data_IF_260827969328
#
_entry.id   IF_260827969328
#
_cell.length_a   1.000
_cell.length_b   1.000
_cell.length_c   1.000
_cell.angle_alpha   90.00
_cell.angle_beta   90.00
_cell.angle_gamma   90.00
#
_symmetry.space_group_name_H-M   'P 1'
#
loop_
_entity.id
_entity.type
_entity.pdbx_description
1 polymer ?
#
# COMPACT_ATOMS: atom_id res chain seq x y z
N UNK A 1 -17.15 6.85 18.53
CA UNK A 1 -16.88 7.78 17.58
C UNK A 1 -15.74 7.28 16.60
N UNK A 2 -15.45 7.93 15.52
CA UNK A 2 -15.18 7.87 14.64
C UNK A 2 -13.32 7.84 15.07
N UNK A 3 -13.29 8.28 16.22
CA UNK A 3 -12.10 8.68 16.53
C UNK A 3 -11.16 7.33 17.61
N UNK A 4 -12.28 6.49 17.75
CA UNK A 4 -12.00 5.24 18.78
C UNK A 4 -10.79 5.67 19.95
N UNK A 5 -10.54 4.20 20.50
CA UNK A 5 -9.63 4.67 21.66
C UNK A 5 -8.32 4.97 21.42
N UNK A 6 -7.76 4.81 19.84
CA UNK A 6 -6.49 5.42 20.37
C UNK A 6 -5.91 7.10 19.85
N UNK A 7 -7.02 7.69 19.97
CA UNK A 7 -6.94 8.84 19.42
C UNK A 7 -7.64 10.16 20.74
N UNK A 8 -7.02 10.33 21.71
CA UNK A 8 -7.66 10.60 23.12
C UNK A 8 -8.17 12.03 23.10
N UNK A 9 -7.50 13.04 22.26
CA UNK A 9 -7.87 14.48 21.48
C UNK A 9 -9.15 14.88 21.63
N UNK A 10 -10.04 14.22 21.30
CA UNK A 10 -11.39 14.21 20.79
C UNK A 10 -12.21 14.71 22.08
N UNK A 11 -12.25 12.92 23.42
CA UNK A 11 -12.88 13.14 24.37
C UNK A 11 -11.79 13.96 25.36
N UNK A 12 -10.53 14.29 25.47
CA UNK A 12 -10.27 15.25 26.25
C UNK A 12 -10.94 16.65 25.93
N UNK A 13 -11.61 17.25 24.42
CA UNK A 13 -11.45 18.01 24.07
C UNK A 13 -13.23 18.32 24.75
N UNK A 14 -14.41 17.96 24.68
CA UNK A 14 -15.40 17.40 25.16
C UNK A 14 -15.15 17.62 27.02
N UNK A 15 -14.10 17.03 27.39
CA UNK A 15 -13.77 17.06 29.17
C UNK A 15 -13.63 18.65 29.08
N UNK A 16 -12.52 19.08 28.72
CA UNK A 16 -12.19 20.49 28.73
C UNK A 16 -13.20 21.67 28.52
N UNK A 17 -13.92 21.05 27.81
CA UNK A 17 -15.41 21.98 27.62
C UNK A 17 -16.27 22.04 28.22
N UNK A 18 -16.71 20.58 29.13
CA UNK A 18 -17.35 20.21 29.71
C UNK A 18 -16.75 21.08 31.67
N UNK A 19 -15.89 21.28 31.85
CA UNK A 19 -15.04 21.66 32.52
C UNK A 19 -14.97 23.04 32.57
N UNK A 20 -14.87 23.79 31.55
CA UNK A 20 -14.62 25.35 31.21
C UNK A 20 -16.04 25.87 31.44
N UNK A 21 -17.09 25.15 30.92
CA UNK A 21 -18.94 25.66 30.68
C UNK A 21 -18.83 27.09 31.73
N UNK A 22 -18.90 26.57 32.84
CA UNK A 22 -19.44 27.46 34.03
C UNK A 22 -18.37 28.78 34.31
N UNK A 23 -16.94 28.85 33.73
CA UNK A 23 -15.99 29.63 33.60
C UNK A 23 -16.05 30.92 32.86
N UNK A 24 -15.55 32.01 33.79
CA UNK A 24 -14.87 33.15 32.50
C UNK A 24 -13.81 32.62 31.76
N UNK A 25 -13.38 33.76 30.85
CA UNK A 25 -12.51 33.43 29.83
C UNK A 25 -10.82 33.43 30.42
N UNK A 26 -10.37 34.18 31.33
CA UNK A 26 -9.71 33.54 31.77
C UNK A 26 -9.41 31.79 32.59
N UNK A 27 -9.89 31.62 33.45
CA UNK A 27 -10.40 30.08 34.38
C UNK A 27 -10.53 29.18 32.62
N UNK A 28 -11.12 29.36 31.74
CA UNK A 28 -11.68 28.59 30.67
C UNK A 28 -10.63 27.92 29.56
N UNK A 29 -9.62 29.37 29.60
CA UNK A 29 -7.81 29.35 29.06
C UNK A 29 -6.88 28.34 29.94
N UNK A 30 -7.14 28.91 31.21
CA UNK A 30 -6.26 27.85 32.05
C UNK A 30 -6.32 26.15 31.48
N UNK A 31 -7.94 25.87 31.61
CA UNK A 31 -7.90 24.89 31.49
C UNK A 31 -8.07 24.10 30.42
N UNK A 32 -8.30 25.03 29.28
CA UNK A 32 -7.72 24.77 27.67
C UNK A 32 -6.45 23.97 27.74
N UNK A 33 -5.59 25.36 28.45
CA UNK A 33 -4.10 24.71 28.36
C UNK A 33 -3.78 23.65 29.27
N UNK A 34 -4.34 23.48 29.48
CA UNK A 34 -4.03 22.45 30.64
C UNK A 34 -4.29 20.99 30.22
N UNK A 35 -5.42 20.88 29.41
CA UNK A 35 -5.94 19.86 28.45
C UNK A 35 -4.79 19.34 27.56
N UNK A 36 -4.56 20.87 26.62
CA UNK A 36 -3.74 21.17 25.38
C UNK A 36 -2.29 20.11 25.99
N UNK A 37 -1.78 20.65 27.00
CA UNK A 37 -0.23 19.82 27.59
C UNK A 37 -0.61 18.26 27.80
N UNK A 38 -1.77 18.01 28.57
CA UNK A 38 -1.75 16.83 28.56
C UNK A 38 -2.03 15.88 27.37
N UNK A 39 -2.54 16.22 26.14
CA UNK A 39 -2.30 15.97 24.88
C UNK A 39 -0.92 15.64 24.11
N UNK A 40 -0.67 16.89 24.35
CA UNK A 40 1.17 17.23 23.37
C UNK A 40 1.64 15.85 24.00
N UNK A 41 1.79 15.71 25.31
CA UNK A 41 2.79 14.51 25.95
C UNK A 41 1.84 12.90 25.46
N UNK A 42 1.18 12.74 24.88
CA UNK A 42 1.20 11.32 24.66
C UNK A 42 1.62 10.88 23.26
N UNK A 43 1.85 9.58 22.91
CA UNK A 43 2.44 9.23 22.11
C UNK A 43 1.71 9.04 20.84
N UNK A 44 0.61 9.24 20.96
CA UNK A 44 -0.11 9.72 19.96
C UNK A 44 0.09 11.28 19.11
N UNK A 45 0.04 12.16 20.16
CA UNK A 45 0.21 13.55 19.76
C UNK A 45 1.76 13.88 18.89
N UNK A 46 2.93 12.89 19.49
CA UNK A 46 4.04 12.67 19.13
C UNK A 46 4.52 12.06 17.39
N UNK A 47 3.69 10.85 17.52
CA UNK A 47 3.38 10.19 16.31
C UNK A 47 2.82 11.08 15.01
N UNK A 48 1.34 11.78 15.42
CA UNK A 48 0.92 12.38 14.50
C UNK A 48 1.76 13.77 14.12
N UNK A 49 2.39 14.25 15.19
CA UNK A 49 3.06 15.57 14.57
C UNK A 49 4.34 14.96 13.81
N UNK A 50 4.99 13.95 13.79
CA UNK A 50 6.27 13.15 13.50
C UNK A 50 5.92 13.05 12.11
N UNK A 51 4.85 12.55 12.05
CA UNK A 51 3.60 12.23 10.31
C UNK A 51 3.58 13.44 9.43
N UNK A 52 3.39 14.62 10.03
CA UNK A 52 3.08 15.58 9.51
C UNK A 52 4.64 16.42 9.23
N UNK A 53 5.65 16.40 10.12
CA UNK A 53 6.55 16.49 9.12
C UNK A 53 7.56 15.68 8.32
N UNK A 54 6.70 14.38 8.38
CA UNK A 54 7.03 13.54 7.02
C UNK A 54 6.66 13.81 6.21
N UNK A 55 5.32 13.84 6.25
CA UNK A 55 4.51 14.55 4.95
C UNK A 55 4.92 16.16 4.21
N UNK A 56 5.47 16.69 5.14
CA UNK A 56 6.01 17.79 4.73
C UNK A 56 7.53 17.68 3.81
N UNK A 57 8.29 16.81 4.24
CA UNK A 57 9.55 16.24 4.25
C UNK A 57 9.20 16.06 2.21
N UNK A 58 8.49 14.27 2.38
CA UNK A 58 8.10 14.49 0.75
C UNK A 58 7.57 15.22 0.37
N UNK A 59 6.75 15.87 0.12
CA UNK A 59 6.02 17.49 -0.34
C UNK A 59 7.51 18.03 -0.50
N UNK A 60 8.64 18.68 -0.09
CA UNK A 60 9.62 19.21 -0.38
C UNK A 60 10.59 18.22 -1.28
N UNK A 61 10.30 16.99 -1.32
CA UNK A 61 11.38 16.66 -1.93
C UNK A 61 10.74 15.88 -3.29
N UNK A 62 8.98 15.90 -3.54
CA UNK A 62 8.84 15.80 -4.71
C UNK A 62 8.43 17.16 -5.23
N UNK A 63 8.21 18.24 -4.58
CA UNK A 63 8.60 19.54 -5.67
C UNK A 63 10.43 20.26 -6.02
N UNK A 64 11.50 18.61 -5.61
CA UNK A 64 12.82 18.99 -6.48
C UNK A 64 12.00 18.42 -7.92
N UNK A 65 11.60 18.05 -7.79
CA UNK A 65 11.38 16.74 -9.25
C UNK A 65 11.00 17.71 -10.13
N UNK A 66 10.17 19.34 -9.96
CA UNK A 66 9.42 20.17 -10.80
C UNK A 66 10.41 20.32 -11.67
N UNK A 67 11.27 20.78 -11.23
CA UNK A 67 12.39 21.42 -12.22
C UNK A 67 12.99 20.87 -13.28
N UNK A 68 12.88 19.82 -13.58
CA UNK A 68 13.34 18.11 -14.26
C UNK A 68 12.00 17.60 -15.44
N UNK A 69 10.72 17.74 -14.35
CA UNK A 69 9.85 16.87 -14.98
C UNK A 69 9.00 17.78 -16.28
N UNK A 70 8.75 17.42 -17.10
CA UNK A 70 7.83 17.52 -18.19
C UNK A 70 6.59 17.13 -17.84
N UNK A 71 5.64 18.15 -18.51
CA UNK A 71 4.07 18.19 -18.39
C UNK A 71 3.40 17.26 -18.76
N UNK A 72 2.41 16.44 -18.41
CA UNK A 72 1.78 15.24 -18.65
C UNK A 72 0.83 15.54 -19.30
N UNK A 73 0.58 16.23 -20.67
CA UNK A 73 -1.09 17.01 -20.89
C UNK A 73 -1.94 15.73 -21.86
N UNK A 74 -1.25 15.00 -21.97
CA UNK A 74 -1.85 13.44 -22.36
C UNK A 74 -1.44 11.99 -21.90
N UNK A 75 -2.09 11.36 -21.39
CA UNK A 75 -1.43 10.39 -21.05
C UNK A 75 -2.21 9.35 -21.72
N UNK A 76 -1.87 7.98 -21.33
CA UNK A 76 -2.80 6.41 -22.01
C UNK A 76 -2.53 5.15 -21.35
N UNK A 77 -3.19 4.70 -21.04
CA UNK A 77 -3.35 3.71 -19.98
C UNK A 77 -3.41 1.92 -20.77
N UNK A 78 -2.51 1.12 -20.91
CA UNK A 78 -2.71 -0.17 -21.60
C UNK A 78 -3.21 -1.10 -20.65
N UNK A 79 -4.64 -1.59 -21.05
CA UNK A 79 -5.16 -2.28 -19.70
C UNK A 79 -6.61 -1.51 -18.86
N UNK A 80 -7.91 -2.13 -19.62
CA UNK A 80 -8.91 -1.38 -19.03
C UNK A 80 -9.90 -2.05 -18.01
N UNK A 81 -9.22 -2.89 -17.42
CA UNK A 81 -9.64 -4.08 -16.14
C UNK A 81 -9.93 -3.23 -15.00
N UNK A 82 -9.69 -3.95 -13.64
CA UNK A 82 -9.75 -2.97 -12.40
C UNK A 82 -9.03 -1.76 -12.28
N UNK A 83 -7.42 -2.14 -12.44
CA UNK A 83 -6.56 -1.17 -12.45
C UNK A 83 -6.59 -0.09 -13.18
N UNK A 84 -6.53 -0.59 -14.33
CA UNK A 84 -6.45 0.26 -15.95
C UNK A 84 -7.65 1.22 -15.72
N UNK A 85 -8.64 0.59 -15.47
CA UNK A 85 -9.76 1.67 -15.51
C UNK A 85 -9.75 2.52 -14.28
N UNK A 86 -9.49 2.20 -12.98
CA UNK A 86 -8.70 3.24 -11.79
C UNK A 86 -7.83 3.74 -12.41
N UNK A 87 -6.93 3.47 -13.39
CA UNK A 87 -5.67 4.76 -13.12
C UNK A 87 -6.70 5.77 -14.65
N UNK A 88 -7.35 5.22 -15.49
CA UNK A 88 -8.23 6.22 -16.63
C UNK A 88 -9.39 7.24 -15.64
N UNK A 89 -9.65 6.75 -15.10
CA UNK A 89 -10.72 7.18 -13.68
C UNK A 89 -9.81 8.65 -13.22
N UNK A 90 -8.91 7.82 -12.34
CA UNK A 90 -8.28 9.00 -11.58
C UNK A 90 -7.66 10.13 -12.45
N UNK A 91 -6.53 9.93 -13.53
CA UNK A 91 -6.42 11.14 -14.60
C UNK A 91 -7.42 11.69 -14.88
N UNK A 92 -8.39 11.64 -15.46
CA UNK A 92 -9.62 12.12 -16.00
C UNK A 92 -10.38 13.02 -15.31
N UNK A 93 -10.89 12.66 -14.02
CA UNK A 93 -11.36 13.04 -12.71
C UNK A 93 -10.51 14.58 -12.34
N UNK A 94 -9.03 14.49 -12.46
CA UNK A 94 -7.99 15.43 -12.41
C UNK A 94 -7.68 16.30 -13.47
N UNK A 95 -8.29 16.36 -14.45
CA UNK A 95 -7.75 16.90 -16.02
C UNK A 95 -7.06 16.61 -16.50
N UNK A 96 -5.84 15.60 -16.76
CA UNK A 96 -5.60 14.71 -17.76
C UNK A 96 -5.94 13.56 -17.92
N UNK A 97 -6.33 14.23 -19.46
CA UNK A 97 -7.05 13.33 -20.67
C UNK A 97 -6.33 12.17 -21.15
N UNK A 98 -6.68 11.07 -21.09
CA UNK A 98 -6.15 9.65 -20.90
C UNK A 98 -7.09 9.17 -21.99
N UNK A 99 -6.12 8.15 -23.02
CA UNK A 99 -6.64 6.90 -23.98
C UNK A 99 -6.68 5.32 -22.94
N UNK A 100 -7.84 5.00 -23.19
CA UNK A 100 -7.60 3.98 -22.16
C UNK A 100 -7.91 2.61 -23.67
N UNK A 101 -6.84 2.07 -23.78
CA UNK A 101 -6.37 0.98 -24.63
C UNK A 101 -6.71 -0.52 -23.90
N UNK A 102 -7.79 -1.25 -24.61
CA UNK A 102 -7.62 -2.70 -24.47
C UNK A 102 -7.85 -3.40 -26.01
N UNK A 103 -7.60 -4.41 -25.38
CA UNK A 103 -7.84 -5.95 -27.04
C UNK A 103 -9.15 -6.37 -26.88
N UNK A 104 -9.67 -5.99 -25.34
CA UNK A 104 -11.32 -6.42 -25.85
C UNK A 104 -12.26 -5.52 -25.47
N UNK A 105 -13.05 -5.53 -26.23
CA UNK A 105 -14.06 -4.18 -25.81
C UNK A 105 -14.96 -5.10 -24.86
N UNK A 106 -15.37 -5.62 -24.03
CA UNK A 106 -16.02 -5.95 -22.99
C UNK A 106 -15.15 -5.35 -21.55
N UNK A 107 -13.73 -5.58 -21.76
CA UNK A 107 -12.80 -4.98 -20.76
C UNK A 107 -12.87 -3.28 -20.48
N UNK A 108 -13.13 -2.59 -22.25
CA UNK A 108 -13.08 -1.45 -22.08
C UNK A 108 -14.59 -0.88 -21.44
N UNK A 109 -15.46 -1.59 -21.97
CA UNK A 109 -17.28 -1.31 -21.56
C UNK A 109 -16.75 -1.61 -19.63
N UNK A 110 -16.29 -2.52 -19.08
CA UNK A 110 -15.99 -2.29 -17.75
C UNK A 110 -15.27 -1.11 -17.02
N UNK A 111 -14.54 -0.65 -17.81
CA UNK A 111 -13.47 0.03 -17.20
C UNK A 111 -14.94 1.47 -17.43
N UNK A 112 -15.59 1.65 -18.56
CA UNK A 112 -16.31 3.16 -18.63
C UNK A 112 -17.64 3.00 -17.72
N UNK A 113 -17.91 1.45 -17.29
CA UNK A 113 -19.09 1.36 -16.50
C UNK A 113 -18.57 1.60 -15.07
N UNK A 114 -17.75 1.16 -14.80
CA UNK A 114 -16.83 1.75 -13.27
C UNK A 114 -16.88 3.34 -13.02
N UNK A 115 -16.13 3.74 -13.99
CA UNK A 115 -15.74 5.44 -13.70
C UNK A 115 -17.44 6.08 -14.00
N UNK A 116 -18.44 5.67 -14.87
CA UNK A 116 -20.06 5.87 -14.72
C UNK A 116 -20.46 5.89 -13.45
N UNK A 117 -20.48 4.92 -12.71
CA UNK A 117 -20.87 4.37 -11.54
C UNK A 117 -20.04 5.79 -10.44
N UNK A 118 -18.57 5.35 -10.31
CA UNK A 118 -18.26 6.37 -9.37
C UNK A 118 -18.32 7.59 -9.75
N UNK A 119 -18.64 8.24 -10.52
CA UNK A 119 -18.95 9.35 -11.30
C UNK A 119 -20.58 9.89 -10.53
N UNK A 120 -21.69 8.96 -11.06
CA UNK A 120 -22.67 9.03 -10.23
C UNK A 120 -22.72 8.97 -9.25
N UNK A 121 -22.39 8.14 -8.28
CA UNK A 121 -22.19 8.33 -6.97
C UNK A 121 -21.84 9.52 -6.31
N UNK A 122 -21.23 10.14 -7.18
CA UNK A 122 -20.32 11.33 -6.19
C UNK A 122 -21.51 12.82 -7.00
N UNK A 123 -22.26 12.22 -7.85
CA UNK A 123 -23.40 13.33 -8.08
C UNK A 123 -24.74 13.29 -7.51
N UNK A 124 -25.09 12.12 -7.43
CA UNK A 124 -26.34 11.58 -6.08
C UNK A 124 -25.86 12.19 -4.71
N UNK A 125 -24.80 12.09 -4.66
CA UNK A 125 -24.03 12.68 -3.10
C UNK A 125 -23.95 14.01 -2.73
N UNK A 126 -24.32 14.83 -4.23
CA UNK A 126 -23.99 16.82 -4.02
C UNK A 126 -22.84 16.85 -4.49
N UNK A 127 -21.66 16.14 -4.80
CA UNK A 127 -20.17 16.44 -4.23
C UNK A 127 -19.46 16.65 -5.69
N UNK A 128 -20.86 16.24 -6.64
CA UNK A 128 -20.01 16.46 -8.20
C UNK A 128 -21.48 17.22 -9.25
N UNK A 129 -21.12 17.82 -10.27
CA UNK A 129 -22.63 18.08 -10.91
C UNK A 129 -22.57 17.40 -12.26
N UNK A 130 -23.58 17.55 -12.97
CA UNK A 130 -23.42 16.57 -14.08
C UNK A 130 -22.82 16.99 -15.02
N UNK A 131 -22.73 18.46 -15.04
CA UNK A 131 -21.46 18.94 -15.83
C UNK A 131 -20.13 18.86 -15.75
N UNK A 132 -19.71 18.75 -14.57
CA UNK A 132 -18.54 18.08 -14.22
C UNK A 132 -18.15 16.52 -14.46
N UNK A 133 -19.14 15.53 -14.23
CA UNK A 133 -19.26 14.40 -14.31
C UNK A 133 -19.35 13.62 -16.24
N UNK A 134 -20.14 14.47 -16.55
CA UNK A 134 -19.80 14.72 -18.58
C UNK A 134 -18.43 15.08 -18.38
N UNK A 135 -17.53 16.14 -18.65
CA UNK A 135 -16.34 16.44 -18.67
C UNK A 135 -15.44 15.33 -18.11
N UNK A 136 -15.54 15.03 -16.89
CA UNK A 136 -14.73 13.65 -16.85
C UNK A 136 -14.74 12.30 -17.27
N UNK A 137 -15.61 12.18 -17.48
CA UNK A 137 -15.85 11.05 -18.50
C UNK A 137 -15.66 11.13 -20.17
N UNK A 138 -15.24 12.21 -20.84
CA UNK A 138 -14.92 12.72 -21.78
C UNK A 138 -13.62 13.22 -21.88
N UNK A 139 -12.94 13.02 -20.88
CA UNK A 139 -11.46 12.89 -21.08
C UNK A 139 -11.28 11.60 -20.79
N UNK A 140 -11.88 10.71 -20.84
CA UNK A 140 -11.54 8.80 -21.06
C UNK A 140 -11.75 8.69 -22.14
N UNK A 141 -10.50 8.38 -23.13
CA UNK A 141 -10.84 7.99 -24.66
C UNK A 141 -10.93 6.28 -24.45
N UNK A 142 -11.32 5.72 -25.08
CA UNK A 142 -11.54 4.30 -25.01
C UNK A 142 -11.03 3.85 -26.51
N UNK A 143 -10.22 3.27 -27.00
CA UNK A 143 -10.01 2.54 -28.08
C UNK A 143 -9.12 0.70 -27.91
N UNK A 144 -9.07 0.54 -28.89
CA UNK A 144 -9.05 -0.70 -29.28
C UNK A 144 -8.06 -0.51 -30.21
N UNK A 145 -6.92 0.15 -30.61
CA UNK A 145 -5.51 0.53 -31.28
C UNK A 145 -4.59 1.25 -30.91
N UNK A 146 -3.46 1.69 -31.27
CA UNK A 146 -2.40 2.65 -30.98
C UNK A 146 -2.65 4.13 -32.08
N UNK A 147 -4.05 4.01 -32.56
CA UNK A 147 -4.08 5.55 -33.74
C UNK A 147 -3.82 6.65 -33.29
N UNK A 148 -4.06 6.49 -32.06
CA UNK A 148 -4.05 8.20 -31.52
C UNK A 148 -2.81 8.58 -30.29
N UNK A 149 -1.79 6.84 -30.17
CA UNK A 149 -0.28 6.98 -29.56
C UNK A 149 0.66 7.89 -29.83
N UNK A 150 0.94 8.31 -31.23
CA UNK A 150 1.68 9.58 -31.33
C UNK A 150 2.22 10.67 -30.71
N UNK A 151 1.25 11.28 -29.84
CA UNK A 151 1.74 12.55 -29.24
C UNK A 151 0.84 12.25 -27.53
N UNK A 152 0.95 11.13 -27.32
CA UNK A 152 1.23 10.59 -25.47
C UNK A 152 1.99 11.21 -25.14
N UNK A 153 1.89 11.62 -23.80
CA UNK A 153 3.49 11.96 -23.06
C UNK A 153 3.95 10.99 -22.08
N UNK A 154 2.92 9.89 -21.45
CA UNK A 154 3.27 9.16 -20.65
C UNK A 154 2.66 8.15 -20.96
N UNK A 155 2.57 6.80 -20.74
CA UNK A 155 2.00 5.50 -21.03
C UNK A 155 1.92 4.63 -19.61
N UNK A 156 0.77 4.37 -19.33
CA UNK A 156 0.74 3.33 -17.61
C UNK A 156 0.44 1.92 -18.75
N UNK A 157 1.27 1.51 -18.70
CA UNK A 157 0.75 -0.66 -18.61
C UNK A 157 0.53 -0.83 -17.21
N UNK A 158 -0.34 -2.01 -17.89
CA UNK A 158 -1.84 -2.36 -16.64
C UNK A 158 -2.43 -3.62 -17.25
N UNK A 159 -1.03 -4.09 -17.88
CA UNK A 159 -1.67 -5.43 -18.39
C UNK A 159 -1.85 -6.62 -17.70
N UNK A 160 -2.62 -7.97 -17.92
CA UNK A 160 -2.29 -9.18 -16.95
C UNK A 160 -0.44 -9.40 -16.49
N UNK A 161 -0.36 -9.92 -15.31
CA UNK A 161 0.72 -9.75 -14.39
C UNK A 161 2.05 -11.10 -14.31
N UNK A 162 2.17 -10.51 -15.60
CA UNK A 162 2.91 -11.88 -16.44
C UNK A 162 3.99 -11.15 -17.18
N UNK A 163 5.82 -11.55 -16.90
CA UNK A 163 6.63 -10.68 -17.39
C UNK A 163 6.75 -10.73 -18.92
N UNK A 164 6.26 -11.92 -19.61
CA UNK A 164 6.53 -12.05 -21.01
C UNK A 164 5.58 -11.07 -21.91
N UNK A 165 4.10 -10.70 -21.21
CA UNK A 165 3.31 -10.28 -21.72
C UNK A 165 3.62 -9.22 -21.47
N UNK A 166 4.03 -8.74 -20.38
CA UNK A 166 4.27 -7.30 -19.90
C UNK A 166 5.41 -7.04 -21.70
N UNK A 167 5.95 -7.44 -21.25
CA UNK A 167 7.40 -6.95 -22.05
C UNK A 167 7.37 -6.86 -23.50
N UNK A 168 6.12 -7.97 -24.13
CA UNK A 168 5.94 -7.71 -25.28
C UNK A 168 4.89 -6.54 -25.60
N UNK A 169 4.00 -6.26 -25.01
CA UNK A 169 2.85 -4.70 -24.86
C UNK A 169 3.85 -4.14 -24.41
N UNK A 170 4.97 -3.79 -23.79
CA UNK A 170 5.41 -2.29 -23.78
C UNK A 170 6.50 -2.22 -25.40
N UNK A 171 7.13 -3.55 -25.75
CA UNK A 171 7.83 -2.99 -26.60
C UNK A 171 6.68 -2.79 -27.91
N UNK A 172 5.54 -3.35 -28.05
CA UNK A 172 4.38 -3.25 -28.67
C UNK A 172 4.65 -1.00 -28.58
N UNK A 173 4.06 -1.41 -27.42
CA UNK A 173 3.60 0.22 -27.58
C UNK A 173 5.08 1.56 -27.99
N UNK A 174 6.04 0.58 -27.31
CA UNK A 174 7.38 2.06 -27.28
C UNK A 174 7.43 2.10 -29.32
N UNK A 175 7.08 1.55 -29.85
CA UNK A 175 6.96 1.78 -31.38
C UNK A 175 5.95 2.46 -31.84
N UNK A 176 5.00 2.85 -30.54
CA UNK A 176 3.76 3.35 -31.45
C UNK A 176 3.96 5.19 -30.96
N UNK A 177 4.51 5.46 -29.98
CA UNK A 177 4.86 6.37 -29.04
C UNK A 177 5.83 7.47 -29.75
N UNK A 178 6.01 8.49 -29.42
CA UNK A 178 6.98 9.76 -29.85
C UNK A 178 8.00 9.12 -28.72
N UNK A 179 9.60 9.76 -29.56
CA UNK A 179 11.01 9.02 -28.70
C UNK A 179 10.90 9.78 -27.37
N UNK A 180 10.17 11.07 -26.73
CA UNK A 180 10.32 11.30 -25.58
C UNK A 180 9.02 10.80 -24.88
N UNK A 181 8.45 9.89 -25.40
CA UNK A 181 7.68 9.54 -24.06
C UNK A 181 7.72 8.50 -23.55
N UNK A 182 7.16 8.66 -21.68
CA UNK A 182 7.40 8.01 -20.85
C UNK A 182 6.67 6.41 -20.56
N UNK A 183 7.45 5.69 -20.67
CA UNK A 183 6.82 4.49 -20.36
C UNK A 183 6.70 3.94 -19.07
N UNK A 184 5.11 3.29 -18.33
CA UNK A 184 5.78 3.07 -16.92
C UNK A 184 4.87 1.89 -16.73
N UNK A 185 5.24 1.07 -15.65
CA UNK A 185 4.98 -0.33 -15.79
C UNK A 185 4.03 -0.34 -14.43
N UNK A 186 2.63 -0.51 -14.12
CA UNK A 186 1.95 -1.01 -13.08
C UNK A 186 2.39 -1.91 -12.22
N UNK A 187 3.21 -2.67 -12.70
CA UNK A 187 3.45 -4.20 -12.08
C UNK A 187 3.46 -3.83 -10.45
N UNK A 188 2.96 -4.94 -9.71
CA UNK A 188 3.43 -5.15 -8.16
C UNK A 188 4.57 -6.01 -7.92
N UNK A 189 4.50 -6.63 -8.52
CA UNK A 189 6.03 -7.67 -8.06
C UNK A 189 7.08 -7.53 -9.08
N UNK A 190 7.29 -7.21 -10.62
CA UNK A 190 7.71 -8.06 -11.14
C UNK A 190 9.18 -6.68 -11.56
N UNK A 191 10.24 -7.29 -11.36
CA UNK A 191 11.47 -5.80 -11.35
C UNK A 191 11.45 -5.00 -13.24
N UNK A 192 11.19 -3.69 -12.13
CA UNK A 192 11.52 -2.74 -13.81
C UNK A 192 12.52 -2.81 -14.56
N UNK A 193 14.14 -3.13 -13.74
CA UNK A 193 14.68 -3.64 -14.72
C UNK A 193 14.78 -4.60 -16.03
N UNK A 194 14.32 -5.45 -15.53
CA UNK A 194 14.00 -6.89 -16.34
C UNK A 194 13.02 -6.02 -17.08
N UNK A 195 11.69 -5.54 -16.91
CA UNK A 195 11.26 -5.34 -18.04
C UNK A 195 11.28 -4.34 -19.05
N UNK A 196 12.35 -3.61 -18.46
CA UNK A 196 12.97 -2.48 -19.67
C UNK A 196 13.66 -3.67 -20.55
N UNK A 197 14.56 -4.48 -20.09
CA UNK A 197 15.33 -5.19 -21.52
C UNK A 197 14.43 -5.28 -22.71
N UNK A 198 13.24 -5.66 -23.00
CA UNK A 198 12.44 -5.48 -23.85
C UNK A 198 12.63 -4.29 -24.08
N UNK A 199 13.09 -3.13 -24.13
CA UNK A 199 13.26 -1.87 -24.80
C UNK A 199 14.09 -1.20 -25.44
N UNK A 200 14.39 -0.50 -26.16
CA UNK A 200 14.99 0.45 -26.87
C UNK A 200 15.55 1.64 -26.15
N UNK A 201 14.61 2.15 -25.53
CA UNK A 201 14.50 3.07 -24.62
C UNK A 201 14.44 3.12 -23.36
N UNK A 202 15.05 2.49 -22.78
CA UNK A 202 15.11 2.40 -21.19
C UNK A 202 15.09 3.36 -20.27
N UNK A 203 15.86 4.61 -20.67
CA UNK A 203 15.97 5.50 -19.91
C UNK A 203 14.36 6.42 -19.91
N UNK A 204 13.55 6.11 -20.53
CA UNK A 204 11.95 6.40 -20.75
C UNK A 204 11.12 5.51 -20.08
N UNK A 205 11.69 4.51 -19.32
CA UNK A 205 11.09 3.75 -18.63
C UNK A 205 11.06 3.49 -16.66
N UNK A 206 9.96 3.57 -16.44
CA UNK A 206 9.85 3.66 -14.62
C UNK A 206 8.92 2.32 -14.55
N UNK A 207 9.03 2.30 -13.36
CA UNK A 207 7.17 1.52 -12.55
C UNK A 207 6.42 2.62 -11.96
N UNK A 208 5.55 2.72 -11.93
CA UNK A 208 4.52 3.33 -11.54
C UNK A 208 3.27 2.77 -11.03
N UNK A 209 3.41 2.11 -9.55
CA UNK A 209 2.58 1.30 -8.91
C UNK A 209 1.30 1.78 -8.24
N UNK A 210 0.26 1.65 -8.26
CA UNK A 210 -1.18 2.07 -7.41
C UNK A 210 -1.39 1.12 -7.23
N UNK A 211 -2.26 1.08 -5.91
CA UNK A 211 -3.04 0.24 -5.12
C UNK A 211 -4.37 0.86 -5.36
N UNK A 212 -5.07 -0.84 -5.09
CA UNK A 212 -6.42 -0.90 -5.27
C UNK A 212 -7.39 -0.61 -3.97
N UNK A 213 -8.21 0.46 -4.21
CA UNK A 213 -8.67 0.99 -5.44
C UNK A 213 -8.19 2.21 -5.68
N UNK A 214 -7.48 2.24 -7.02
CA UNK A 214 -6.91 3.00 -7.25
C UNK A 214 -7.61 4.69 -6.75
N UNK A 215 -8.47 4.93 -6.98
CA UNK A 215 -9.60 6.55 -6.37
C UNK A 215 -9.48 6.86 -4.71
N UNK A 216 -8.97 5.47 -4.22
CA UNK A 216 -9.50 5.75 -2.66
C UNK A 216 -7.95 5.86 -2.10
N UNK A 217 -6.80 5.05 -3.09
CA UNK A 217 -5.88 4.83 -2.13
C UNK A 217 -4.71 5.91 -2.53
N UNK A 218 -4.14 6.48 -1.29
CA UNK A 218 -3.23 7.57 -1.64
C UNK A 218 -1.89 7.54 -2.25
N UNK A 219 -0.94 6.49 -2.36
CA UNK A 219 -0.05 6.11 -2.24
C UNK A 219 0.51 5.82 -4.07
N UNK A 220 1.61 6.61 -4.52
CA UNK A 220 1.95 5.80 -5.65
C UNK A 220 3.61 5.63 -6.10
N UNK A 221 3.98 4.10 -5.93
CA UNK A 221 5.22 4.31 -5.84
C UNK A 221 5.96 4.30 -7.11
N UNK A 222 6.73 4.82 -7.79
CA UNK A 222 7.70 5.42 -8.66
C UNK A 222 8.90 4.50 -8.50
N UNK A 223 8.94 3.94 -9.09
CA UNK A 223 10.24 2.49 -9.39
C UNK A 223 11.22 3.25 -10.50
N UNK A 224 12.59 3.59 -9.61
CA UNK A 224 13.67 3.85 -10.34
C UNK A 224 14.55 2.36 -10.62
N UNK A 225 14.37 1.97 -12.09
CA UNK A 225 14.71 0.75 -12.77
C UNK A 225 16.52 1.54 -13.11
N UNK A 226 16.87 0.08 -13.12
CA UNK A 226 18.24 0.58 -13.31
C UNK A 226 18.98 1.37 -14.53
N UNK A 227 18.57 1.56 -15.53
CA UNK A 227 18.54 2.57 -16.72
C UNK A 227 17.45 3.79 -16.25
N UNK A 228 16.54 4.19 -15.52
CA UNK A 228 15.52 4.96 -15.81
C UNK A 228 16.52 6.44 -15.41
N UNK A 229 15.98 7.14 -16.52
CA UNK A 229 16.86 8.23 -16.45
C UNK A 229 16.07 9.77 -15.64
N UNK A 230 16.68 10.34 -14.93
CA UNK A 230 15.81 11.21 -13.36
C UNK A 230 14.80 12.04 -14.37
N UNK A 231 14.96 12.41 -15.95
CA UNK A 231 13.91 13.27 -16.42
C UNK A 231 12.33 12.12 -16.15
N UNK A 232 12.98 10.63 -16.34
CA UNK A 232 11.82 9.88 -16.31
C UNK A 232 11.24 9.57 -15.26
N UNK A 233 11.57 9.78 -13.97
CA UNK A 233 11.16 9.94 -12.75
C UNK A 233 10.65 10.69 -12.02
N UNK A 234 10.99 12.12 -12.71
CA UNK A 234 10.67 13.51 -12.25
C UNK A 234 9.04 13.25 -13.15
N UNK A 235 9.27 13.36 -14.37
CA UNK A 235 7.99 13.32 -14.58
C UNK A 235 6.78 12.62 -14.19
N UNK A 236 7.08 11.09 -14.04
CA UNK A 236 6.08 10.61 -13.71
C UNK A 236 5.48 10.73 -12.48
N UNK A 237 6.54 11.29 -11.26
CA UNK A 237 6.50 12.53 -10.14
C UNK A 237 5.28 13.02 -10.11
N UNK A 238 5.61 13.92 -11.18
CA UNK A 238 4.71 15.12 -11.16
C UNK A 238 3.48 14.70 -11.79
N UNK A 239 3.31 13.84 -12.70
CA UNK A 239 1.87 12.78 -12.69
C UNK A 239 1.57 12.19 -12.12
N UNK A 240 2.05 11.65 -10.70
CA UNK A 240 1.17 11.37 -9.75
C UNK A 240 0.86 12.26 -8.74
N UNK A 241 1.67 13.37 -8.54
CA UNK A 241 0.87 14.66 -7.93
C UNK A 241 -0.28 15.22 -8.70
N UNK A 242 -0.07 15.39 -10.13
CA UNK A 242 -1.42 15.93 -10.61
C UNK A 242 -2.31 14.97 -10.36
N UNK A 243 -2.06 13.63 -10.47
CA UNK A 243 -3.54 12.68 -10.30
C UNK A 243 -3.89 13.00 -8.71
N UNK A 244 -3.46 13.78 -7.93
CA UNK A 244 -3.51 13.72 -6.37
C UNK A 244 -3.28 12.58 -5.53
N UNK A 245 -2.25 12.08 -6.42
CA UNK A 245 -1.90 10.94 -5.13
C UNK A 245 -0.54 11.81 -4.69
N UNK A 246 0.13 10.84 -3.35
CA UNK A 246 1.48 10.89 -2.97
C UNK A 246 2.44 9.90 -3.45
N UNK A 247 3.66 10.53 -4.37
CA UNK A 247 4.35 9.60 -4.80
C UNK A 247 5.64 9.47 -3.89
N UNK A 248 5.93 8.44 -3.57
CA UNK A 248 7.52 8.34 -3.28
C UNK A 248 8.35 7.33 -4.37
N UNK A 249 9.50 7.78 -4.53
CA UNK A 249 10.50 6.69 -5.65
C UNK A 249 11.07 6.16 -4.85
N UNK A 250 11.21 4.94 -5.22
CA UNK A 250 11.89 3.64 -4.84
C UNK A 250 12.50 3.15 -5.90
N UNK A 251 13.85 2.45 -5.10
CA UNK A 251 14.91 1.41 -5.89
C UNK A 251 14.13 0.74 -6.42
N UNK A 252 14.50 0.00 -7.85
CA UNK A 252 13.54 -1.56 -7.97
C UNK A 252 14.61 -3.01 -6.93
N UNK A 253 13.46 -3.09 -6.99
CA UNK A 253 13.55 -4.40 -6.01
C UNK A 253 12.04 -5.36 -6.12
N UNK A 254 12.68 -6.81 -5.66
CA UNK A 254 11.24 -7.47 -5.05
C UNK A 254 9.97 -7.34 -4.74
N UNK A 255 8.79 -6.29 -5.13
CA UNK A 255 7.91 -6.52 -4.18
C UNK A 255 8.39 -4.36 -3.89
N UNK A 256 8.66 -3.93 -4.02
CA UNK A 256 9.47 -2.46 -3.99
C UNK A 256 9.69 -2.48 -2.59
N UNK A 257 9.05 -1.51 -2.46
CA UNK A 257 8.57 -1.02 -0.67
C UNK A 257 7.24 -2.01 0.28
N UNK A 258 6.21 -1.16 -0.50
CA UNK A 258 5.28 -1.62 0.29
C UNK A 258 4.70 -3.67 0.46
N UNK A 259 5.15 -3.81 -0.64
CA UNK A 259 4.98 -5.76 -1.12
C UNK A 259 5.89 -6.19 -0.46
N UNK A 260 7.37 -5.55 0.09
CA UNK A 260 8.51 -6.27 -0.04
C UNK A 260 8.00 -6.29 2.00
N UNK A 261 7.74 -5.33 2.25
CA UNK A 261 7.51 -5.33 3.92
C UNK A 261 6.05 -5.91 4.19
N UNK A 262 5.34 -5.99 3.42
CA UNK A 262 4.00 -6.64 3.75
C UNK A 262 3.83 -7.75 3.57
N UNK A 263 4.83 -9.00 2.84
CA UNK A 263 4.58 -9.83 2.61
C UNK A 263 5.27 -11.03 4.41
N UNK A 264 6.74 -10.34 4.85
CA UNK A 264 6.79 -10.97 5.75
C UNK A 264 5.95 -10.76 7.01
N UNK A 265 5.28 -9.84 7.13
CA UNK A 265 3.83 -9.92 7.92
C UNK A 265 3.21 -10.75 7.84
N UNK A 266 2.52 -10.77 6.56
CA UNK A 266 1.91 -12.45 6.29
C UNK A 266 2.63 -13.09 6.07
N UNK A 267 3.62 -13.68 6.32
CA UNK A 267 5.13 -14.35 7.01
C UNK A 267 4.70 -14.79 8.50
N UNK A 268 4.52 -13.50 9.22
CA UNK A 268 4.10 -14.38 10.80
C UNK A 268 2.82 -14.63 10.98
N UNK A 269 1.84 -13.74 9.96
CA UNK A 269 0.41 -14.35 9.89
C UNK A 269 0.25 -15.96 9.83
N UNK A 270 1.02 -16.71 8.78
CA UNK A 270 0.82 -17.99 8.30
C UNK A 270 1.41 -18.89 9.63
N UNK A 271 2.68 -18.31 10.21
CA UNK A 271 3.28 -19.19 11.04
C UNK A 271 2.39 -19.37 12.47
N UNK A 272 1.66 -18.15 13.01
CA UNK A 272 0.50 -17.95 13.88
C UNK A 272 -0.36 -19.38 13.46
N UNK A 273 -1.33 -19.38 12.64
CA UNK A 273 -1.70 -20.19 11.67
C UNK A 273 -1.80 -20.99 12.10
N UNK A 274 -0.34 -21.39 11.29
CA UNK A 274 0.16 -22.97 11.25
C UNK A 274 0.86 -23.50 12.71
N UNK A 275 0.61 -22.42 13.87
CA UNK A 275 0.95 -22.51 15.55
C UNK A 275 -0.39 -23.44 16.19
N UNK A 276 -1.56 -23.29 15.67
CA UNK A 276 -2.93 -23.29 16.08
C UNK A 276 -3.59 -22.12 16.78
N UNK A 277 -3.07 -20.95 16.19
CA UNK A 277 -3.79 -19.41 16.54
C UNK A 277 -4.78 -19.35 15.74
N UNK A 278 -6.30 -19.23 16.51
CA UNK A 278 -7.24 -18.82 15.77
C UNK A 278 -7.18 -17.26 15.16
N UNK A 279 -6.71 -17.55 13.69
CA UNK A 279 -7.19 -16.39 12.52
C UNK A 279 -7.87 -15.05 12.56
N UNK A 280 -9.66 -15.88 13.58
CA UNK A 280 -10.29 -14.51 14.01
C UNK A 280 -10.42 -14.01 15.21
N UNK A 281 -9.30 -14.63 15.96
CA UNK A 281 -8.52 -14.09 17.17
C UNK A 281 -7.27 -12.98 16.39
N UNK A 282 -6.71 -13.41 15.88
CA UNK A 282 -5.63 -12.97 15.19
C UNK A 282 -6.65 -11.56 14.37
N UNK A 283 -6.89 -11.41 13.87
CA UNK A 283 -7.90 -10.88 13.19
C UNK A 283 -8.33 -9.22 14.23
N UNK A 284 -8.90 -9.83 15.17
CA UNK A 284 -9.45 -8.68 16.35
C UNK A 284 -7.79 -8.19 17.40
N UNK A 285 -7.10 -8.97 17.39
CA UNK A 285 -5.95 -8.63 18.36
C UNK A 285 -5.43 -7.38 17.07
N UNK A 286 -5.29 -7.97 16.05
CA UNK A 286 -4.17 -6.81 14.92
C UNK A 286 -5.01 -5.47 15.00
N UNK A 287 -6.33 -5.65 14.89
CA UNK A 287 -7.18 -4.86 14.52
C UNK A 287 -7.35 -3.64 15.89
N UNK A 288 -7.44 -4.29 17.37
CA UNK A 288 -7.07 -3.33 18.48
C UNK A 288 -6.55 -2.47 18.27
N UNK A 289 -4.19 -3.08 18.21
CA UNK A 289 -3.62 -2.85 17.75
C UNK A 289 -3.31 -1.35 17.02
N UNK A 290 -4.73 -1.10 16.06
CA UNK A 290 -5.05 0.19 15.18
C UNK A 290 -4.68 -0.31 13.54
N UNK A 291 -4.75 -1.20 12.91
CA UNK A 291 -4.75 -1.73 11.58
C UNK A 291 -5.94 -1.69 11.38
N UNK A 292 -6.69 -1.26 9.88
CA UNK A 292 -7.70 -0.84 9.74
C UNK A 292 -8.58 -2.40 9.29
N UNK A 293 -7.73 -3.72 8.97
CA UNK A 293 -8.22 -4.76 8.69
C UNK A 293 -7.60 -5.67 9.53
N UNK A 294 -8.04 -7.05 9.93
CA UNK A 294 -7.29 -8.27 10.51
C UNK A 294 -6.44 -8.41 9.54
N UNK A 295 -5.27 -9.51 9.74
CA UNK A 295 -4.73 -10.29 8.29
C UNK A 295 -5.53 -11.07 7.42
N UNK A 296 -6.32 -11.93 8.02
CA UNK A 296 -7.13 -12.89 7.41
C UNK A 296 -8.30 -12.14 6.49
N UNK A 297 -8.22 -11.22 6.63
CA UNK A 297 -9.69 -10.49 6.37
C UNK A 297 -9.06 -9.75 5.31
N UNK A 298 -7.66 -9.08 5.60
CA UNK A 298 -6.81 -8.72 4.37
C UNK A 298 -6.60 -9.19 3.11
N UNK A 299 -5.77 -10.38 3.52
CA UNK A 299 -5.85 -11.87 2.53
C UNK A 299 -7.32 -12.10 1.98
N UNK A 300 -8.50 -11.53 1.98
CA UNK A 300 -9.52 -12.23 1.57
C UNK A 300 -9.65 -10.76 0.64
N UNK A 301 -9.63 -10.02 1.14
CA UNK A 301 -9.90 -8.45 -0.12
C UNK A 301 -8.83 -8.74 -1.14
N UNK A 302 -7.40 -9.19 -0.59
CA UNK A 302 -6.64 -8.32 -2.16
C UNK A 302 -6.34 -9.51 -2.95
N UNK A 303 -7.10 -11.22 -2.59
CA UNK A 303 -7.47 -12.17 -3.25
C UNK A 303 -6.19 -13.35 -2.25
N UNK A 304 -7.02 -14.27 -2.22
CA UNK A 304 -5.44 -15.43 -2.25
C UNK A 304 -4.96 -16.06 -2.82
N UNK A 305 -5.23 -15.75 -4.20
CA UNK A 305 -4.42 -16.05 -5.13
C UNK A 305 -3.08 -15.31 -5.39
N UNK A 306 -3.56 -13.83 -5.34
CA UNK A 306 -2.72 -12.95 -5.07
C UNK A 306 -1.61 -13.03 -4.38
N UNK A 307 -1.74 -13.30 -3.06
CA UNK A 307 -0.70 -13.69 -2.19
C UNK A 307 -0.09 -15.08 -2.80
N UNK A 308 -0.75 -16.18 -2.86
CA UNK A 308 0.05 -17.39 -3.36
C UNK A 308 0.68 -17.25 -4.39
N UNK A 309 0.58 -16.34 -5.32
CA UNK A 309 1.91 -16.18 -6.72
C UNK A 309 2.71 -15.47 -6.12
N UNK A 310 2.31 -14.50 -5.30
CA UNK A 310 3.34 -13.01 -4.69
C UNK A 310 4.12 -13.82 -4.26
N UNK A 311 4.23 -14.95 -2.74
CA UNK A 311 5.08 -15.38 -2.55
C UNK A 311 6.58 -15.78 -2.95
N UNK A 312 5.88 -16.28 -4.57
CA UNK A 312 6.59 -17.75 -5.04
C UNK A 312 8.19 -16.39 -5.57
N UNK A 313 7.29 -15.11 -5.78
CA UNK A 313 8.40 -13.85 -6.22
C UNK A 313 9.14 -13.30 -5.69
N UNK A 314 8.29 -13.13 -4.04
CA UNK A 314 9.72 -12.66 -2.75
C UNK A 314 10.52 -13.89 -2.25
N UNK A 315 9.69 -15.35 -2.30
CA UNK A 315 10.98 -16.16 -1.85
C UNK A 315 12.09 -16.34 -2.82
N UNK A 316 12.10 -16.09 -4.06
CA UNK A 316 12.76 -16.21 -5.28
C UNK A 316 13.99 -14.89 -5.11
N UNK A 317 13.10 -13.62 -4.47
CA UNK A 317 13.73 -11.94 -4.84
C UNK A 317 14.96 -12.81 -3.32
N UNK A 318 14.21 -12.94 -2.07
CA UNK A 318 14.77 -12.98 -0.72
C UNK A 318 14.82 -14.36 -0.46
N UNK A 319 15.79 -15.37 -0.79
CA UNK A 319 15.65 -16.55 -0.18
C UNK A 319 16.34 -16.89 1.21
N UNK A 320 16.92 -15.86 1.33
CA UNK A 320 17.69 -16.29 2.75
C UNK A 320 16.30 -15.91 3.41
N UNK A 321 15.38 -15.48 3.52
CA UNK A 321 14.62 -15.27 4.60
C UNK A 321 13.06 -15.22 4.60
N UNK A 322 12.46 -15.03 2.87
CA UNK A 322 11.23 -15.26 2.81
C UNK A 322 10.98 -16.86 2.12
N UNK A 323 11.73 -17.49 1.98
CA UNK A 323 11.29 -18.65 1.07
C UNK A 323 10.89 -19.38 2.58
N UNK A 324 10.13 -20.75 2.85
CA UNK A 324 9.27 -21.59 3.31
C UNK A 324 8.84 -22.51 2.42
N UNK A 325 9.30 -23.85 2.24
CA UNK A 325 8.97 -24.77 1.78
C UNK A 325 7.92 -25.78 2.31
N UNK A 326 7.30 -25.14 3.82
CA UNK A 326 5.78 -25.46 4.23
C UNK A 326 5.36 -24.98 3.52
N UNK A 327 3.95 -25.93 3.22
CA UNK A 327 2.19 -25.51 3.11
C UNK A 327 1.74 -24.52 4.27
N UNK A 328 1.56 -23.41 3.51
CA UNK A 328 0.48 -22.48 4.70
C UNK A 328 -0.75 -22.60 4.07
N UNK A 329 -1.12 -21.78 5.05
CA UNK A 329 -2.67 -21.14 5.19
C UNK A 329 -3.61 -20.83 4.02
N UNK A 330 -1.85 -20.13 3.38
CA UNK A 330 -2.71 -19.75 1.66
C UNK A 330 -2.75 -21.03 0.73
N UNK A 331 -2.10 -21.68 0.58
CA UNK A 331 -2.05 -22.75 -0.41
C UNK A 331 -2.69 -23.80 -0.18
N UNK A 332 -3.37 -24.34 0.92
CA UNK A 332 -4.65 -24.53 0.87
C UNK A 332 -5.91 -24.07 0.83
N UNK A 333 -5.87 -22.74 1.16
CA UNK A 333 -6.98 -22.15 0.35
C UNK A 333 -7.42 -21.92 -1.27
N UNK A 334 -6.11 -21.99 -1.62
CA UNK A 334 -6.03 -21.73 -2.79
C UNK A 334 -6.58 -22.63 -3.53
N UNK A 335 -5.50 -24.06 -3.51
CA UNK A 335 -6.03 -25.50 -3.66
C UNK A 335 -7.58 -25.71 -3.81
N UNK A 336 -7.80 -25.37 -2.64
CA UNK A 336 -9.80 -25.31 -2.08
C UNK A 336 -10.31 -24.21 -3.33
N UNK A 337 -10.46 -23.61 -4.03
CA UNK A 337 -10.51 -22.53 -4.75
C UNK A 337 -11.30 -21.47 -4.17
N UNK A 338 -10.41 -21.29 -2.42
CA UNK A 338 -11.22 -19.94 -1.96
C UNK A 338 -10.31 -18.92 -2.21
N UNK A 339 -10.73 -18.05 -2.83
CA UNK A 339 -10.15 -17.45 -3.34
C UNK A 339 -9.94 -15.42 -2.32
N UNK A 340 -11.29 -15.47 -1.43
CA UNK A 340 -11.17 -14.59 -0.74
C UNK A 340 -12.58 -14.01 -1.70
N UNK A 341 -12.87 -12.83 -1.23
CA UNK A 341 -14.11 -11.79 -1.43
C UNK A 341 -14.49 -11.91 -2.66
N UNK A 342 -13.72 -12.29 -3.98
CA UNK A 342 -13.55 -12.22 -5.14
C UNK A 342 -14.67 -13.53 -5.41
N UNK A 343 -14.47 -14.37 -5.14
CA UNK A 343 -15.57 -15.69 -5.15
C UNK A 343 -16.33 -15.97 -4.00
N UNK A 344 -16.69 -15.62 -3.19
CA UNK A 344 -17.20 -15.79 -2.08
C UNK A 344 -16.80 -16.07 -1.18
N UNK A 345 -15.74 -16.93 -0.77
CA UNK A 345 -14.73 -17.62 -0.01
C UNK A 345 -13.24 -17.58 0.33
N UNK A 346 -12.85 -17.34 1.73
CA UNK A 346 -11.17 -17.36 1.33
C UNK A 346 -11.42 -18.03 3.76
N UNK A 347 -10.47 -16.77 3.80
CA UNK A 347 -10.60 -17.24 5.30
C UNK A 347 -11.96 -17.00 6.28
N UNK A 348 -12.90 -16.19 5.43
CA UNK A 348 -14.23 -16.23 5.95
C UNK A 348 -15.38 -16.25 4.71
N UNK A 349 -16.30 -16.55 4.76
CA UNK A 349 -17.37 -16.37 3.67
C UNK A 349 -17.98 -14.95 3.81
N UNK A 350 -18.42 -14.53 2.69
CA UNK A 350 -19.59 -13.10 2.20
C UNK A 350 -20.62 -13.35 1.49
N UNK A 351 -21.47 -12.82 2.48
CA UNK A 351 -22.64 -12.77 2.09
C UNK A 351 -23.05 -11.19 1.29
N UNK A 352 -24.18 -10.90 0.75
CA UNK A 352 -23.71 -9.70 0.10
C UNK A 352 -25.17 -9.01 0.91
N UNK A 353 -25.28 -7.93 1.48
CA UNK A 353 -25.66 -6.82 2.04
C UNK A 353 -26.74 -6.48 1.43
N UNK A 354 -27.96 -5.84 2.32
CA UNK A 354 -29.30 -4.91 1.55
C UNK A 354 -28.54 -3.94 0.29
N UNK A 355 -27.20 -3.11 0.58
CA UNK A 355 -27.16 -2.54 -0.22
C UNK A 355 -25.77 -3.12 -1.22
N UNK A 356 -26.05 -4.32 -1.35
CA UNK A 356 -24.81 -4.67 -2.45
C UNK A 356 -23.77 -4.89 -2.17
N UNK A 357 -23.30 -4.88 -0.63
CA UNK A 357 -21.56 -4.72 -0.74
C UNK A 357 -21.38 -6.40 0.35
N UNK A 358 -20.53 -6.85 -0.06
CA UNK A 358 -19.84 -7.95 0.22
C UNK A 358 -19.89 -7.58 1.82
N UNK A 359 -20.35 -8.89 3.26
CA UNK A 359 -20.29 -8.87 4.60
C UNK A 359 -19.58 -10.00 4.85
N UNK A 360 -18.52 -9.89 5.52
CA UNK A 360 -17.95 -10.86 6.24
C UNK A 360 -18.83 -11.62 6.94
N UNK A 361 -18.87 -13.17 6.92
CA UNK A 361 -19.14 -13.86 8.36
C UNK A 361 -18.04 -15.15 8.20
N UNK A 362 -18.86 -15.58 9.68
CA UNK A 362 -17.84 -16.80 9.87
C UNK A 362 -18.14 -17.82 9.35
N UNK A 363 -17.24 -18.72 8.78
CA UNK A 363 -17.68 -20.01 8.01
C UNK A 363 -16.63 -21.39 8.67
N UNK A 364 -17.19 -22.04 9.52
CA UNK A 364 -16.75 -23.34 9.66
C UNK A 364 -16.26 -23.95 8.96
N UNK A 365 -16.76 -23.77 8.06
CA UNK A 365 -16.04 -25.20 7.28
C UNK A 365 -14.38 -24.81 6.54
N UNK A 366 -13.76 -23.79 6.64
CA UNK A 366 -12.57 -23.56 6.45
C UNK A 366 -11.35 -24.04 7.27
N UNK A 367 -11.96 -24.25 9.04
CA UNK A 367 -11.36 -25.15 9.78
C UNK A 367 -11.03 -26.16 8.99
N UNK A 368 -11.91 -27.28 8.70
CA UNK A 368 -11.30 -28.45 7.91
C UNK A 368 -10.22 -28.10 6.84
N UNK A 369 -10.36 -27.43 5.92
CA UNK A 369 -9.69 -26.69 5.01
C UNK A 369 -7.93 -26.16 5.61
N UNK A 370 -8.09 -25.61 6.48
CA UNK A 370 -6.74 -25.34 7.40
C UNK A 370 -6.00 -26.61 8.28
N UNK A 371 -6.29 -27.51 8.31
CA UNK A 371 -6.25 -28.69 9.31
C UNK A 371 -4.53 -29.11 8.91
N UNK A 372 -4.99 -29.55 7.64
CA UNK A 372 -3.24 -29.74 7.02
C UNK A 372 -1.98 -28.98 7.24
N UNK A 373 -2.70 -27.83 7.55
CA UNK A 373 -1.03 -26.90 8.02
C UNK A 373 -0.95 -26.40 9.09
N UNK A 374 -1.84 -27.08 10.31
CA UNK A 374 -1.74 -26.84 11.71
C UNK A 374 -1.00 -28.09 12.17
N UNK A 375 0.36 -27.72 12.47
CA UNK A 375 1.37 -28.59 12.65
C UNK A 375 1.72 -29.10 14.39
N UNK A 376 1.02 -27.49 14.71
CA UNK A 376 0.84 -27.60 16.70
C UNK A 376 -0.05 -27.01 17.07
N UNK A 377 -0.16 -27.18 18.37
CA UNK A 377 -1.31 -26.44 19.24
C UNK A 377 -0.42 -25.45 20.34
N UNK A 378 -0.13 -24.00 20.08
CA UNK A 378 0.68 -23.50 20.26
C UNK A 378 -0.29 -22.28 21.23
N UNK A 379 0.11 -22.11 22.93
CA UNK A 379 -0.31 -21.12 23.65
C UNK A 379 0.56 -19.76 23.61
N UNK A 380 -0.58 -18.89 22.87
CA UNK A 380 0.51 -17.16 22.31
C UNK A 380 -0.47 -16.02 22.96
N UNK A 381 0.39 -15.19 23.58
CA UNK A 381 -0.16 -14.24 24.37
C UNK A 381 -1.32 -13.25 23.03
N UNK A 382 -1.94 -12.19 23.15
CA UNK A 382 -2.12 -11.37 22.51
C UNK A 382 -0.68 -10.24 21.73
N UNK A 383 -0.45 -10.08 22.86
CA UNK A 383 1.33 -9.53 22.71
C UNK A 383 2.26 -10.30 21.65
N UNK A 384 1.94 -11.56 21.91
CA UNK A 384 2.81 -12.46 20.66
C UNK A 384 2.49 -12.55 19.58
N UNK A 385 1.10 -12.60 19.71
CA UNK A 385 0.60 -12.15 18.20
C UNK A 385 1.10 -10.73 17.65
N UNK A 386 0.94 -9.55 18.48
CA UNK A 386 1.35 -8.81 17.39
C UNK A 386 2.92 -8.78 17.26
N UNK A 387 3.92 -9.04 17.99
CA UNK A 387 5.52 -9.53 17.86
C UNK A 387 5.57 -10.26 16.59
N UNK A 388 4.83 -11.30 16.04
CA UNK A 388 4.83 -12.15 15.54
C UNK A 388 4.72 -11.51 14.04
N UNK A 389 3.78 -10.72 14.40
CA UNK A 389 3.43 -9.74 12.84
C UNK A 389 3.94 -8.42 12.43
N UNK A 390 4.56 -7.86 13.80
CA UNK A 390 5.06 -6.94 13.77
C UNK A 390 6.62 -6.52 13.61
N UNK A 391 7.23 -7.62 14.22
CA UNK A 391 8.89 -7.42 14.48
C UNK A 391 9.10 -8.03 12.73
N UNK A 392 8.89 -9.20 11.85
CA UNK A 392 9.27 -9.15 10.95
C UNK A 392 8.72 -8.29 9.70
N UNK A 393 7.67 -7.12 10.26
CA UNK A 393 7.12 -6.12 9.58
C UNK A 393 8.23 -5.01 9.02
N UNK A 394 8.71 -4.54 10.60
CA UNK A 394 9.24 -3.42 10.87
C UNK A 394 11.49 -3.48 10.83
N UNK A 395 11.30 -5.08 10.83
CA UNK A 395 12.40 -5.40 10.08
C UNK A 395 12.98 -5.20 9.07
N UNK A 396 12.20 -5.92 8.10
CA UNK A 396 12.62 -5.53 6.69
C UNK A 396 12.32 -4.43 5.99
N UNK A 397 11.36 -3.34 6.78
CA UNK A 397 11.64 -1.75 6.78
C UNK A 397 12.88 -1.37 6.90
N UNK A 398 13.57 -1.78 7.96
CA UNK A 398 14.84 -1.56 7.82
C UNK A 398 15.48 -2.04 7.20
N UNK A 399 15.72 -3.00 6.78
CA UNK A 399 16.06 -3.80 5.44
C UNK A 399 16.06 -2.84 4.12
N UNK A 400 14.70 -2.62 3.50
CA UNK A 400 14.70 -1.36 2.64
C UNK A 400 15.26 -0.13 2.79
N UNK A 401 15.33 0.77 4.17
CA UNK A 401 15.74 2.03 4.60
C UNK A 401 17.76 1.44 4.10
N UNK A 402 18.30 0.12 4.81
CA UNK A 402 19.57 -0.07 4.60
C UNK A 402 20.31 -0.53 3.36
N UNK A 403 19.16 -0.88 2.54
CA UNK A 403 19.27 -1.30 0.72
C UNK A 403 19.40 -0.13 -0.08
N UNK A 404 18.99 1.32 0.45
CA UNK A 404 18.62 2.13 -0.62
C UNK A 404 17.77 2.12 -1.24
N UNK A 405 16.59 1.28 -0.76
CA UNK A 405 15.27 1.14 -1.39
C UNK A 405 14.57 2.58 -1.76
N UNK A 406 14.57 2.89 0.10
CA UNK A 406 13.97 4.50 -0.05
C UNK A 406 15.45 5.01 0.54
N UNK A 407 15.21 6.68 0.26
CA UNK A 407 16.46 7.22 1.17
C UNK A 407 16.60 7.83 2.28
N UNK A 408 15.38 8.21 2.61
CA UNK A 408 14.72 8.31 4.49
C UNK A 408 14.26 7.73 4.82
N UNK A 409 13.95 7.54 5.91
CA UNK A 409 13.02 6.89 7.24
C UNK A 409 11.98 7.66 7.44
N UNK A 410 11.47 9.07 7.03
CA UNK A 410 10.23 9.76 6.69
C UNK A 410 9.79 9.10 5.23
N UNK A 411 10.33 8.46 3.93
CA UNK A 411 10.02 8.22 2.98
C UNK A 411 9.57 6.33 3.62
N UNK A 412 10.27 5.64 3.84
CA UNK A 412 10.03 4.70 4.77
C UNK A 412 8.27 4.62 5.66
N UNK A 413 8.49 5.16 6.27
CA UNK A 413 7.16 5.27 6.96
C UNK A 413 6.15 5.81 6.37
N UNK A 414 5.81 7.05 5.63
CA UNK A 414 5.04 6.84 5.27
C UNK A 414 4.52 6.45 3.79
N UNK A 415 5.41 5.58 3.37
CA UNK A 415 5.07 4.51 2.51
C UNK A 415 3.68 3.86 3.01
N UNK A 416 4.65 3.17 4.13
CA UNK A 416 3.47 2.54 4.67
C UNK A 416 2.21 2.78 5.37
N UNK A 417 2.41 4.23 5.82
CA UNK A 417 1.12 4.96 5.93
C UNK A 417 0.29 5.36 5.08
N UNK A 418 0.78 5.34 3.85
CA UNK A 418 -0.70 5.93 2.71
C UNK A 418 -0.61 4.29 1.84
N UNK A 419 0.51 3.49 1.50
CA UNK A 419 0.43 1.96 0.86
C UNK A 419 -0.40 0.90 1.87
N UNK A 420 -0.58 0.71 2.78
CA UNK A 420 -1.22 -0.27 3.99
C UNK A 420 -2.19 0.19 5.11
N UNK A 421 -2.07 1.31 5.46
CA UNK A 421 -2.90 2.02 6.44
C UNK A 421 -2.31 1.92 7.45
N UNK A 422 -0.74 1.63 7.79
CA UNK A 422 0.07 1.71 8.91
C UNK A 422 -1.03 2.83 9.93
N UNK A 423 -1.12 2.31 11.01
CA UNK A 423 -1.68 3.05 12.49
C UNK A 423 -1.10 4.53 12.59
N UNK A 424 -2.05 5.34 12.09
CA UNK A 424 -1.33 6.95 12.24
C UNK A 424 -1.00 7.49 13.75
N UNK A 425 -1.40 6.93 14.72
CA UNK A 425 -1.04 7.61 15.76
C UNK A 425 -0.08 6.89 16.13
N UNK A 426 0.57 5.91 15.32
CA UNK A 426 1.94 5.00 15.73
C UNK A 426 3.39 5.66 14.86
N UNK A 427 2.98 6.22 13.81
CA UNK A 427 3.66 7.19 13.34
C UNK A 427 4.65 5.97 11.80
N UNK A 428 4.30 4.70 11.78
CA UNK A 428 5.12 4.48 10.70
C UNK A 428 6.01 3.32 11.64
N UNK A 429 6.70 2.07 10.59
CA UNK A 429 7.19 1.08 11.02
C UNK A 429 8.39 1.28 11.92
N UNK A 430 9.14 2.38 11.61
CA UNK A 430 10.57 2.87 12.14
C UNK A 430 10.49 3.86 13.61
N UNK A 431 9.34 4.47 13.19
CA UNK A 431 8.96 5.00 14.21
C UNK A 431 8.13 4.40 15.35
N UNK A 432 7.93 3.37 14.97
CA UNK A 432 6.99 2.22 16.01
C UNK A 432 8.51 1.82 16.85
N UNK A 433 9.47 1.87 16.36
CA UNK A 433 10.88 0.57 16.85
C UNK A 433 11.45 2.04 17.53
N UNK A 434 11.52 3.61 17.31
CA UNK A 434 11.43 4.19 17.77
C UNK A 434 10.66 4.49 19.15
N UNK A 435 9.47 4.40 19.19
CA UNK A 435 8.72 4.68 20.23
C UNK A 435 9.05 3.25 21.22
N UNK A 436 9.25 2.11 20.85
CA UNK A 436 9.43 0.89 21.93
C UNK A 436 11.30 1.52 22.50
N UNK A 437 12.33 2.26 21.53
CA UNK A 437 13.60 2.27 21.76
C UNK A 437 14.48 0.74 21.01
N UNK A 438 15.01 1.73 20.01
CA UNK A 438 16.07 0.76 19.22
C UNK A 438 16.55 -0.85 19.98
N UNK A 439 17.79 -0.14 21.04
CA UNK A 439 17.90 -1.36 21.73
C UNK A 439 17.03 -2.48 22.64
N UNK A 440 15.67 -1.77 22.74
CA UNK A 440 14.52 -2.42 23.70
C UNK A 440 13.56 -3.55 22.18
N UNK A 441 13.71 -2.99 21.47
CA UNK A 441 13.25 -3.40 20.19
C UNK A 441 14.25 -4.96 19.39
N UNK A 442 15.23 -4.47 19.33
CA UNK A 442 16.68 -5.30 19.18
C UNK A 442 16.24 -6.46 20.13
N UNK A 443 16.50 -6.57 21.44
CA UNK A 443 16.37 -7.52 22.42
C UNK A 443 15.27 -7.95 22.44
N UNK A 444 13.71 -7.90 22.10
CA UNK A 444 12.41 -8.32 21.92
C UNK A 444 12.93 -9.10 20.56
N UNK A 445 13.15 -8.47 19.81
CA UNK A 445 13.27 -9.33 18.18
C UNK A 445 14.06 -10.60 18.62
N UNK A 446 15.40 -11.09 19.07
CA UNK A 446 15.83 -11.77 19.36
C UNK A 446 15.10 -12.82 20.59
N UNK A 447 14.26 -12.51 21.27
CA UNK A 447 13.13 -13.38 21.70
C UNK A 447 11.94 -14.28 21.00
N UNK A 448 12.28 -13.78 19.58
CA UNK A 448 11.72 -14.81 18.33
C UNK A 448 12.30 -14.97 17.44
N UNK A 449 13.77 -15.03 17.94
CA UNK A 449 14.90 -15.58 17.07
C UNK A 449 14.54 -16.86 16.18
N UNK A 450 14.30 -17.98 16.94
CA UNK A 450 13.90 -18.94 16.92
C UNK A 450 12.51 -19.62 16.01
N UNK A 451 11.95 -18.00 14.95
CA UNK A 451 10.94 -17.86 14.07
C UNK A 451 11.42 -17.60 12.75
N UNK A 452 12.63 -17.60 13.26
CA UNK A 452 13.51 -17.71 11.49
C UNK A 452 13.95 -16.50 11.01
N UNK A 453 14.84 -16.24 9.86
CA UNK A 453 15.59 -14.82 9.53
C UNK A 453 15.07 -13.97 9.46
N UNK A 454 13.34 -13.34 9.62
CA UNK A 454 12.80 -12.16 9.50
C UNK A 454 13.07 -11.44 10.13
N UNK A 455 12.90 -12.53 12.04
CA UNK A 455 12.59 -12.05 12.98
C UNK A 455 14.24 -11.50 13.62
N UNK A 456 15.21 -11.79 12.78
CA UNK A 456 16.87 -11.16 13.11
C UNK A 456 17.15 -9.95 12.76
N UNK A 457 17.36 -9.09 13.57
CA UNK A 457 18.29 -7.65 14.02
C UNK A 457 19.36 -7.66 12.95
N UNK A 458 19.32 -6.99 12.14
CA UNK A 458 20.25 -6.63 11.21
C UNK A 458 21.60 -6.25 11.67
N UNK A 459 22.72 -6.12 11.32
CA UNK A 459 24.08 -5.71 11.94
C UNK A 459 24.07 -4.34 12.25
N UNK A 460 23.45 -3.26 11.20
CA UNK A 460 23.23 -2.00 11.55
C UNK A 460 22.46 -1.59 12.40
N UNK A 461 21.23 -2.38 12.48
CA UNK A 461 20.27 -2.11 13.84
C UNK A 461 21.14 -2.36 15.16
N UNK A 462 21.61 -3.26 15.09
CA UNK A 462 22.44 -3.84 16.64
C UNK A 462 23.69 -2.63 16.94
N UNK A 463 24.07 -1.82 16.30
CA UNK A 463 25.13 -0.69 16.50
C UNK A 463 24.53 0.49 16.68
N UNK A 464 23.27 0.47 15.40
CA UNK A 464 22.46 1.39 16.30
C UNK A 464 21.59 1.04 17.60
N UNK A 465 21.19 0.54 18.24
CA UNK A 465 21.16 0.02 19.60
C UNK A 465 22.26 -0.12 20.30
N UNK A 466 23.48 -0.34 20.43
CA UNK A 466 25.14 -0.09 21.02
C UNK A 466 24.97 1.37 21.33
N UNK A 467 25.30 2.47 20.29
CA UNK A 467 25.23 3.62 20.13
C UNK A 467 23.95 4.48 20.42
N UNK A 468 22.96 4.00 21.32
CA UNK A 468 21.83 4.59 21.04
C UNK A 468 21.13 5.72 20.74
N UNK A 469 21.55 5.12 19.16
CA UNK A 469 20.95 5.89 17.92
C UNK A 469 19.17 5.51 17.75
N UNK A 470 18.77 6.43 16.96
CA UNK A 470 17.01 6.61 16.71
C UNK A 470 17.13 6.61 15.20
N UNK A 471 15.65 6.73 14.70
CA UNK A 471 15.59 6.80 13.43
C UNK A 471 14.90 8.22 12.84
N UNK A 472 14.36 8.80 13.81
CA UNK A 472 14.41 9.93 14.07
C UNK A 472 14.79 11.07 14.65
N UNK A 473 15.78 10.63 15.83
CA UNK A 473 16.16 11.97 16.54
C UNK A 473 15.66 12.18 17.78
#
# INVERSE_FOLDING_TARGET
GQAGPNYPAPVEAIKTIQKAANFGRDKALEIEAAGFVKMAKTSAAQSLIGLFLNDQELKKKAKGYDEIAKDVKQAAVLGAGIMGGGIAYQSAVKGTPILMKDIREEAIQLGLNEASKLLGNRVDKGRLTAAKMAEALNAIRPTLSYGDFGNVDLVVEAVVENPKVKQAVLAEVEAQVGENTILASNTSTISISLLAKALKRPENFVGMHFFNPVHMMPLVEVIRGEKSSEEAVATTVAYAKKMGKNPIVVNDCPGFLVNRVLFPYFGGFAKLVSAGVDFVRIDKVMEKFGWPMGPAYLMDVVGIDTGHHGRDVMAEGFPDRMKDDRRSAVDVLYEANRLGQKNGKGFYAYEMDKKGKPKKVNDPAVLDVLKPIVFEQREVTDEDIINWMMIPLCMETVRCLEDGIVETAAEADMGLIYGIGFPPFRGGALRYIDSIGVAEFVALADQYAELGALYQPTAKLREMARNGQSFFG
#
